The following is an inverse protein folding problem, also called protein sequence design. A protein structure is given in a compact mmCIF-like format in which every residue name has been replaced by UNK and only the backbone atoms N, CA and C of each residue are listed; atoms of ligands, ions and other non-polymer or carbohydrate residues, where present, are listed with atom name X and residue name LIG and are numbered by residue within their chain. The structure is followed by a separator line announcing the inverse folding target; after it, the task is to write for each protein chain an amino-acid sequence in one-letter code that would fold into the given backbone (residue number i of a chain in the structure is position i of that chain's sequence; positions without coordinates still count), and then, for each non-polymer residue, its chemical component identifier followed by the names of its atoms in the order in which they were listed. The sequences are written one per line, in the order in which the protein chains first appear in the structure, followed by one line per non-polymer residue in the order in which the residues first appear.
data_IF_918413978020
#
_entry.id   IF_918413978020
#
_cell.length_a   1.000
_cell.length_b   1.000
_cell.length_c   1.000
_cell.angle_alpha   90.00
_cell.angle_beta   90.00
_cell.angle_gamma   90.00
#
_symmetry.space_group_name_H-M   'P 1'
#
loop_
_entity.id
_entity.type
_entity.pdbx_description
1 polymer ?
#
# COMPACT_ATOMS: atom_id res chain seq x y z
N UNK A 1 -34.94 12.29 -32.39
CA UNK A 1 -33.94 12.84 -31.60
C UNK A 1 -33.24 12.22 -30.29
N UNK A 2 -31.98 11.93 -31.05
CA UNK A 2 -31.31 11.28 -30.30
C UNK A 2 -30.07 12.23 -29.37
N UNK A 3 -30.56 11.90 -28.17
CA UNK A 3 -30.41 12.74 -26.91
C UNK A 3 -28.26 12.33 -27.10
N UNK A 4 -27.85 13.43 -27.56
CA UNK A 4 -26.19 13.21 -27.67
C UNK A 4 -26.30 12.85 -25.90
N UNK A 5 -25.39 11.88 -25.18
CA UNK A 5 -25.18 11.73 -24.11
C UNK A 5 -23.83 12.87 -23.91
N UNK A 6 -23.57 13.74 -23.02
CA UNK A 6 -22.52 14.99 -22.62
C UNK A 6 -21.45 13.89 -22.96
N UNK A 7 -19.87 14.58 -23.66
CA UNK A 7 -19.01 13.86 -23.64
C UNK A 7 -18.23 13.74 -22.43
N UNK A 8 -18.00 12.39 -22.23
CA UNK A 8 -17.26 11.84 -20.48
C UNK A 8 -16.20 12.83 -20.38
N UNK A 9 -16.40 14.05 -19.42
CA UNK A 9 -15.09 14.52 -19.18
C UNK A 9 -13.65 14.03 -19.31
N UNK A 10 -12.77 15.18 -19.12
CA UNK A 10 -11.25 14.73 -18.62
C UNK A 10 -11.39 13.88 -17.33
N UNK A 11 -11.88 14.31 -16.30
CA UNK A 11 -11.82 13.94 -14.99
C UNK A 11 -12.64 12.19 -14.67
N UNK A 12 -13.31 11.82 -15.48
CA UNK A 12 -13.83 10.64 -15.77
C UNK A 12 -13.00 9.21 -16.36
N UNK A 13 -12.20 9.53 -16.92
CA UNK A 13 -10.93 8.79 -17.35
C UNK A 13 -9.54 8.83 -16.13
N UNK A 14 -9.76 9.85 -15.21
CA UNK A 14 -9.34 9.81 -14.41
C UNK A 14 -9.73 9.90 -12.77
N UNK A 15 -10.83 9.08 -12.94
CA UNK A 15 -11.31 8.71 -11.74
C UNK A 15 -10.07 8.21 -10.78
N UNK A 16 -9.64 8.92 -10.08
CA UNK A 16 -8.74 8.24 -8.95
C UNK A 16 -8.82 7.27 -8.12
N UNK A 17 -8.77 6.08 -8.64
CA UNK A 17 -8.66 5.14 -7.21
C UNK A 17 -7.53 5.98 -6.47
N UNK A 18 -8.31 4.89 -4.73
CA UNK A 18 -7.94 6.07 -4.08
C UNK A 18 -6.32 5.71 -3.87
N UNK A 19 -5.58 6.72 -3.34
CA UNK A 19 -4.32 6.96 -3.18
C UNK A 19 -3.31 5.90 -2.81
N UNK A 20 -3.98 5.05 -2.58
CA UNK A 20 -3.50 3.74 -1.88
C UNK A 20 -4.54 2.67 -2.25
N UNK A 21 -4.95 1.96 -2.71
CA UNK A 21 -5.51 0.44 -2.18
C UNK A 21 -5.06 -0.06 -0.63
N UNK A 22 -6.71 0.18 0.38
CA UNK A 22 -6.19 0.10 1.43
C UNK A 22 -5.73 -1.27 2.06
N UNK A 23 -5.47 -2.43 1.24
CA UNK A 23 -4.25 -3.73 1.48
C UNK A 23 -3.11 -3.11 1.15
N UNK A 24 -2.46 -2.24 0.40
CA UNK A 24 -1.12 -1.71 0.27
C UNK A 24 -0.71 -0.94 1.74
N UNK A 25 -1.57 -0.04 2.48
CA UNK A 25 -1.31 0.87 3.61
C UNK A 25 -1.58 -0.26 4.50
N UNK A 26 -2.03 -1.19 4.66
CA UNK A 26 -2.00 -2.34 5.69
C UNK A 26 -0.60 -3.16 5.82
N UNK A 27 -0.06 -3.41 4.36
CA UNK A 27 0.90 -3.87 4.65
C UNK A 27 2.54 -3.11 4.53
N UNK A 28 2.20 -1.71 4.41
CA UNK A 28 3.37 -0.86 5.16
C UNK A 28 3.00 -0.31 6.53
N UNK A 29 2.11 -0.47 7.28
CA UNK A 29 2.08 -0.76 8.75
C UNK A 29 2.46 -1.72 9.30
N UNK A 30 2.41 -2.91 8.78
CA UNK A 30 2.97 -4.27 9.33
C UNK A 30 4.31 -4.01 9.17
N UNK A 31 4.83 -3.84 8.20
CA UNK A 31 6.00 -3.68 7.57
C UNK A 31 7.13 -2.95 9.11
N UNK A 32 6.27 -1.77 9.22
CA UNK A 32 6.77 -0.56 10.02
C UNK A 32 6.58 -1.63 11.26
N UNK A 33 5.57 -2.26 11.97
CA UNK A 33 5.55 -2.55 13.23
C UNK A 33 6.38 -3.80 13.70
N UNK A 34 6.52 -4.81 12.28
CA UNK A 34 7.49 -6.11 12.57
C UNK A 34 9.17 -5.56 12.31
N UNK A 35 9.39 -4.28 11.47
CA UNK A 35 10.29 -3.70 12.06
C UNK A 35 10.86 -3.21 13.52
N UNK A 36 9.92 -2.21 14.07
CA UNK A 36 10.13 -2.09 15.71
C UNK A 36 10.21 -3.37 16.37
N UNK A 37 9.49 -4.00 16.18
CA UNK A 37 9.25 -5.59 17.20
C UNK A 37 10.85 -6.15 17.31
N UNK A 38 11.32 -6.22 16.13
CA UNK A 38 12.93 -6.36 15.73
C UNK A 38 13.35 -5.71 16.48
N UNK A 39 13.62 -4.17 16.63
CA UNK A 39 14.42 -3.61 17.34
C UNK A 39 14.72 -3.56 18.88
N UNK A 40 12.90 -3.77 19.32
CA UNK A 40 12.79 -3.79 20.34
C UNK A 40 13.25 -4.92 21.20
N UNK A 41 12.73 -6.27 20.11
CA UNK A 41 13.37 -7.59 20.80
C UNK A 41 15.06 -7.62 20.81
N UNK A 42 15.77 -7.07 20.28
CA UNK A 42 17.19 -7.04 20.22
C UNK A 42 17.65 -6.49 21.06
N UNK A 43 17.08 -5.65 21.81
CA UNK A 43 17.22 -5.28 23.29
C UNK A 43 17.75 -6.29 24.29
N UNK A 44 18.57 -6.26 24.90
CA UNK A 44 18.61 -7.35 25.95
C UNK A 44 18.20 -6.96 27.10
N UNK A 45 17.10 -6.99 28.21
CA UNK A 45 17.32 -6.55 28.83
C UNK A 45 18.09 -6.53 30.39
N UNK A 46 18.82 -7.40 30.16
CA UNK A 46 19.63 -7.84 31.07
C UNK A 46 20.64 -6.92 31.66
N UNK A 47 21.58 -6.47 30.44
CA UNK A 47 22.41 -5.28 30.47
C UNK A 47 22.60 -4.33 30.00
N UNK A 48 20.69 -3.88 29.11
CA UNK A 48 20.61 -2.39 28.55
C UNK A 48 20.54 -1.52 29.44
N UNK A 49 21.57 -0.58 29.37
CA UNK A 49 21.04 1.00 29.93
C UNK A 49 20.55 1.89 29.26
N UNK A 50 19.94 3.58 29.74
CA UNK A 50 19.20 3.89 29.11
C UNK A 50 20.09 4.44 27.78
N UNK A 51 21.35 4.75 27.49
CA UNK A 51 21.94 5.21 26.17
C UNK A 51 21.69 3.69 25.16
N UNK A 52 21.74 2.39 25.82
CA UNK A 52 21.06 1.49 24.28
C UNK A 52 20.49 1.53 24.50
N UNK A 53 18.90 1.95 25.17
CA UNK A 53 17.47 2.48 24.31
C UNK A 53 17.43 3.36 23.46
N UNK A 54 18.43 4.58 24.21
CA UNK A 54 18.45 5.66 22.94
C UNK A 54 18.87 5.45 21.72
N UNK A 55 19.89 4.72 21.92
CA UNK A 55 20.58 4.48 20.20
C UNK A 55 19.03 3.39 19.59
N UNK A 56 19.26 2.61 20.34
CA UNK A 56 17.88 1.74 19.61
C UNK A 56 16.60 2.53 18.83
N UNK A 57 16.25 3.35 20.06
CA UNK A 57 14.92 4.36 19.28
C UNK A 57 15.75 5.47 18.51
N UNK A 58 16.92 6.02 18.63
CA UNK A 58 17.25 6.49 17.52
C UNK A 58 17.57 5.74 16.19
N UNK A 59 18.09 4.13 15.58
CA UNK A 59 17.88 3.49 14.75
C UNK A 59 16.95 3.17 14.06
N UNK A 60 15.77 2.83 15.41
CA UNK A 60 14.33 2.56 14.91
C UNK A 60 13.46 3.71 13.98
N UNK A 61 13.70 4.91 14.56
CA UNK A 61 13.36 5.88 13.75
C UNK A 61 14.23 6.30 12.99
N UNK A 62 15.74 6.40 12.54
CA UNK A 62 15.84 6.58 11.23
C UNK A 62 15.76 5.41 10.40
N UNK A 63 15.25 4.31 10.52
CA UNK A 63 14.68 3.22 9.95
C UNK A 63 13.36 3.63 9.12
N UNK A 64 13.00 3.71 10.41
CA UNK A 64 11.27 4.34 9.49
C UNK A 64 11.32 5.78 8.81
N UNK A 65 12.10 6.30 9.04
CA UNK A 65 12.09 7.55 8.30
C UNK A 65 12.35 7.20 6.44
N UNK A 66 13.45 6.17 6.67
CA UNK A 66 14.28 5.52 5.24
C UNK A 66 13.23 4.67 4.42
N UNK A 67 12.87 3.95 5.30
CA UNK A 67 11.08 3.21 5.00
C UNK A 67 10.37 4.10 4.11
N UNK A 68 9.94 4.65 5.01
CA UNK A 68 8.53 5.68 4.70
C UNK A 68 8.81 6.72 3.48
N UNK A 69 10.03 7.12 3.32
CA UNK A 69 11.13 7.82 2.03
C UNK A 69 10.81 6.49 0.58
N UNK A 70 11.32 5.37 0.89
CA UNK A 70 10.85 4.52 0.44
C UNK A 70 9.53 4.16 -0.46
N UNK A 71 8.78 3.99 0.18
CA UNK A 71 7.58 3.75 0.23
C UNK A 71 6.94 4.92 -0.58
N UNK A 72 7.02 5.62 0.08
CA UNK A 72 6.74 7.53 -1.20
C UNK A 72 7.36 7.12 -2.28
N UNK A 73 8.45 6.65 -2.76
CA UNK A 73 8.51 6.59 -3.72
C UNK A 73 8.05 5.39 -4.67
N UNK A 74 8.16 4.62 -4.45
CA UNK A 74 7.44 3.62 -4.69
C UNK A 74 5.89 3.65 -5.48
N UNK A 75 5.39 3.84 -4.30
CA UNK A 75 4.15 4.60 -4.37
C UNK A 75 3.85 5.49 -5.65
N UNK A 76 4.91 6.42 -5.59
CA UNK A 76 5.21 7.34 -7.09
C UNK A 76 5.16 6.45 -8.24
N UNK A 77 5.97 5.61 -8.31
CA UNK A 77 6.51 4.57 -9.27
C UNK A 77 5.20 3.97 -9.96
N UNK A 78 4.33 3.27 -8.81
CA UNK A 78 3.11 2.64 -8.77
C UNK A 78 1.85 3.56 -9.55
N UNK A 79 2.11 4.87 -9.32
CA UNK A 79 1.22 5.58 -10.05
C UNK A 79 1.47 6.08 -11.59
N UNK A 80 2.44 6.24 -11.40
CA UNK A 80 3.33 6.04 -13.07
C UNK A 80 3.26 4.99 -13.92
N UNK A 81 3.36 4.01 -13.05
CA UNK A 81 3.35 2.42 -14.08
C UNK A 81 1.96 2.40 -14.43
N UNK A 82 0.80 2.84 -13.51
CA UNK A 82 -0.73 2.64 -14.11
C UNK A 82 -0.85 3.61 -14.92
N UNK A 83 -0.66 4.59 -14.98
CA UNK A 83 -1.02 5.92 -16.48
C UNK A 83 -0.25 5.25 -17.21
N UNK A 84 0.59 4.61 -17.46
CA UNK A 84 1.95 4.12 -18.41
C UNK A 84 0.91 3.20 -19.12
N UNK A 85 0.30 2.29 -18.06
CA UNK A 85 -0.55 1.07 -18.78
C UNK A 85 -1.33 1.46 -19.49
N UNK A 86 -2.45 2.51 -18.76
CA UNK A 86 -3.40 2.67 -19.63
C UNK A 86 -3.17 3.86 -20.83
N UNK A 87 -2.16 4.39 -20.77
CA UNK A 87 -1.43 5.13 -22.04
C UNK A 87 -1.48 4.17 -23.36
N UNK A 88 -0.50 3.10 -22.63
CA UNK A 88 -0.23 1.68 -23.83
C UNK A 88 -1.47 1.25 -24.54
N UNK A 89 -2.17 0.94 -23.42
CA UNK A 89 -3.94 0.29 -23.31
C UNK A 89 -4.24 0.93 -24.36
N UNK A 90 -4.32 2.12 -24.78
CA UNK A 90 -5.41 3.01 -25.53
C UNK A 90 -4.72 3.56 -26.88
N UNK A 91 -3.11 3.24 -26.68
CA UNK A 91 -2.46 3.15 -28.01
C UNK A 91 -2.87 1.83 -28.92
N UNK A 92 -2.56 0.82 -27.98
CA UNK A 92 -2.61 -0.13 -28.52
C UNK A 92 -4.44 -0.04 -29.27
N UNK A 93 -5.17 -0.05 -28.81
CA UNK A 93 -6.71 -0.11 -29.12
C UNK A 93 -6.80 0.70 -30.40
N UNK A 94 -6.38 1.98 -30.44
CA UNK A 94 -6.34 2.67 -31.66
C UNK A 94 -5.25 2.19 -32.98
N UNK A 95 -4.57 1.47 -32.63
CA UNK A 95 -3.87 0.80 -33.78
C UNK A 95 -4.49 -0.18 -33.73
N UNK A 96 -4.95 -0.70 -33.42
CA UNK A 96 -6.04 -2.68 -33.73
C UNK A 96 -6.52 -1.98 -34.50
N UNK A 97 -5.86 -3.55 -35.90
CA UNK A 97 -6.79 -3.62 -37.42
C UNK A 97 -8.05 -4.14 -37.70
N UNK A 98 -7.77 -5.06 -36.47
CA UNK A 98 -8.88 -5.71 -36.00
C UNK A 98 -10.02 -5.71 -35.28
N UNK A 99 -11.70 -5.89 -35.11
CA UNK A 99 -12.44 -5.41 -34.09
C UNK A 99 -11.49 -7.04 -32.85
N UNK A 100 -11.36 -8.24 -32.95
CA UNK A 100 -10.74 -9.18 -32.36
C UNK A 100 -9.67 -8.78 -31.58
N UNK A 101 -8.62 -8.32 -32.10
CA UNK A 101 -7.48 -7.58 -31.61
C UNK A 101 -7.55 -6.19 -30.45
N UNK A 102 -8.69 -5.61 -30.83
CA UNK A 102 -9.54 -4.75 -29.82
C UNK A 102 -9.76 -5.35 -28.97
N UNK A 103 -10.74 -6.26 -29.38
CA UNK A 103 -11.24 -6.90 -28.51
C UNK A 103 -10.54 -7.34 -27.14
N UNK A 104 -9.57 -8.31 -27.27
CA UNK A 104 -8.17 -8.67 -26.65
C UNK A 104 -7.70 -7.59 -25.75
N UNK A 105 -7.33 -6.10 -26.36
CA UNK A 105 -6.47 -5.52 -25.36
C UNK A 105 -7.80 -4.82 -24.65
N UNK A 106 -8.88 -4.66 -24.75
CA UNK A 106 -9.95 -4.15 -23.49
C UNK A 106 -10.32 -5.08 -22.79
N UNK A 107 -10.29 -6.37 -22.98
CA UNK A 107 -10.70 -7.62 -22.19
C UNK A 107 -9.33 -8.11 -21.17
N UNK A 108 -8.23 -7.46 -21.44
CA UNK A 108 -6.78 -7.32 -20.64
C UNK A 108 -6.77 -6.01 -19.81
N UNK A 109 -7.33 -5.17 -19.92
CA UNK A 109 -7.53 -3.88 -19.69
C UNK A 109 -8.80 -4.14 -18.30
N UNK A 110 -9.63 -4.89 -18.29
CA UNK A 110 -10.74 -5.31 -17.17
C UNK A 110 -10.05 -6.55 -16.33
N UNK A 111 -11.08 -6.75 -15.24
CA UNK A 111 -11.26 -7.60 -14.34
C UNK A 111 -11.63 -9.15 -15.12
N UNK A 112 -10.78 -9.99 -14.79
CA UNK A 112 -11.13 -11.16 -15.54
C UNK A 112 -13.07 -11.31 -15.59
N UNK A 113 -13.41 -11.29 -14.12
CA UNK A 113 -15.14 -11.39 -14.01
C UNK A 113 -15.79 -10.55 -14.98
N UNK A 114 -15.03 -9.49 -15.05
CA UNK A 114 -16.02 -7.98 -15.88
C UNK A 114 -15.60 -8.69 -17.62
N UNK A 115 -14.58 -8.81 -18.08
CA UNK A 115 -13.89 -9.52 -19.18
C UNK A 115 -14.93 -10.45 -19.60
N UNK A 116 -15.70 -11.21 -18.68
CA UNK A 116 -16.13 -12.66 -19.15
C UNK A 116 -17.47 -12.39 -19.36
N UNK A 117 -18.29 -11.55 -18.48
CA UNK A 117 -19.98 -11.09 -19.17
C UNK A 117 -20.31 -10.08 -20.39
N UNK A 118 -19.09 -9.24 -20.31
CA UNK A 118 -19.03 -8.51 -21.48
C UNK A 118 -19.29 -9.25 -23.00
N UNK A 119 -20.81 -8.77 -23.67
CA UNK A 119 -20.61 -9.26 -25.06
C UNK A 119 -19.92 -8.51 -26.17
N UNK A 120 -20.01 -9.53 -27.63
CA UNK A 120 -18.96 -8.96 -28.51
C UNK A 120 -19.08 -7.55 -29.08
N UNK A 121 -20.71 -7.36 -29.04
CA UNK A 121 -21.66 -5.76 -29.52
C UNK A 121 -20.75 -4.92 -28.37
N UNK A 122 -20.50 -5.43 -27.41
CA UNK A 122 -20.73 -4.06 -25.65
C UNK A 122 -18.81 -3.80 -26.24
N UNK A 123 -17.97 -4.80 -26.36
CA UNK A 123 -16.87 -4.61 -26.84
C UNK A 123 -16.53 -3.25 -28.09
N UNK A 124 -17.11 -3.68 -28.96
CA UNK A 124 -16.95 -2.88 -29.93
C UNK A 124 -17.49 -1.37 -29.74
N UNK A 125 -18.45 -0.89 -28.81
CA UNK A 125 -19.22 0.14 -28.26
C UNK A 125 -18.33 0.74 -27.41
N UNK A 126 -17.53 0.31 -26.82
CA UNK A 126 -16.18 0.56 -25.91
C UNK A 126 -14.99 0.94 -26.52
N UNK A 127 -14.89 0.50 -27.68
CA UNK A 127 -13.94 0.65 -28.58
C UNK A 127 -14.22 2.02 -29.05
N UNK A 128 -15.32 2.05 -29.88
CA UNK A 128 -15.38 3.01 -30.63
C UNK A 128 -15.44 4.72 -29.92
N UNK A 129 -15.77 4.82 -28.33
CA UNK A 129 -16.23 5.68 -27.59
C UNK A 129 -14.58 6.07 -27.16
N UNK A 130 -13.69 4.97 -26.98
CA UNK A 130 -12.36 4.95 -26.43
C UNK A 130 -11.35 5.81 -27.35
N UNK A 131 -12.17 5.85 -28.61
CA UNK A 131 -11.23 6.21 -30.16
C UNK A 131 -11.64 7.42 -30.18
N UNK A 132 -12.63 7.82 -29.56
CA UNK A 132 -13.32 9.35 -29.96
C UNK A 132 -12.74 9.75 -28.92
N UNK A 133 -11.91 8.98 -27.95
CA UNK A 133 -11.31 10.31 -26.87
C UNK A 133 -9.89 11.12 -27.75
N UNK A 134 -9.65 12.34 -26.72
CA UNK A 134 -8.37 13.41 -26.78
C UNK A 134 -7.29 11.84 -27.22
N UNK A 135 -6.53 12.38 -27.87
CA UNK A 135 -4.83 11.41 -28.07
C UNK A 135 -4.50 11.63 -26.61
N UNK A 136 -4.30 10.38 -25.81
CA UNK A 136 -3.40 10.12 -24.83
C UNK A 136 -2.24 11.10 -24.65
N UNK A 137 -1.60 11.37 -23.79
CA UNK A 137 -0.45 12.08 -23.81
C UNK A 137 0.81 11.18 -24.04
N UNK A 138 1.87 11.70 -24.26
CA UNK A 138 2.69 11.34 -24.75
C UNK A 138 3.43 10.14 -23.78
N UNK A 139 3.32 10.86 -22.64
CA UNK A 139 4.22 10.36 -21.24
C UNK A 139 3.54 10.36 -19.44
N UNK A 140 3.21 9.58 -19.09
CA UNK A 140 2.54 9.91 -17.48
C UNK A 140 2.99 10.88 -17.12
N UNK A 141 2.21 11.51 -16.29
CA UNK A 141 2.99 12.98 -15.25
C UNK A 141 1.87 12.74 -13.65
N UNK A 142 3.01 12.91 -13.00
CA UNK A 142 2.52 12.68 -11.66
C UNK A 142 1.86 14.26 -11.36
N UNK A 143 0.81 14.11 -10.83
CA UNK A 143 0.12 15.26 -10.32
C UNK A 143 0.13 15.46 -8.91
N UNK A 144 -0.58 16.48 -8.32
CA UNK A 144 -0.36 17.15 -6.65
C UNK A 144 -0.70 16.34 -6.10
N UNK A 145 -1.98 15.43 -6.42
CA UNK A 145 -3.37 14.67 -5.79
C UNK A 145 -1.94 13.78 -5.20
N UNK A 146 -0.96 13.02 -6.84
CA UNK A 146 0.13 12.25 -5.96
C UNK A 146 0.69 11.84 -4.93
N UNK A 147 1.76 13.36 -5.24
CA UNK A 147 2.14 13.87 -4.50
C UNK A 147 2.14 13.64 -2.86
N UNK A 148 0.78 14.37 -2.92
CA UNK A 148 0.24 14.34 -1.80
C UNK A 148 0.10 12.79 -0.94
N UNK A 149 -0.51 12.32 -2.35
CA UNK A 149 -0.59 11.22 -1.20
C UNK A 149 1.05 10.37 -1.41
N UNK A 150 1.94 10.29 -1.64
CA UNK A 150 3.65 10.02 -1.15
C UNK A 150 3.59 10.30 0.19
N UNK A 151 3.36 11.64 0.46
CA UNK A 151 3.49 12.40 2.05
C UNK A 151 2.34 11.92 2.89
N UNK A 152 1.47 11.05 2.26
CA UNK A 152 0.43 10.50 3.40
C UNK A 152 0.92 8.90 3.48
N UNK A 153 1.65 8.60 2.68
CA UNK A 153 2.18 6.74 2.50
C UNK A 153 3.48 7.35 3.91
N UNK A 154 4.20 8.15 3.67
CA UNK A 154 5.33 8.52 4.31
C UNK A 154 5.22 8.83 5.97
N UNK A 155 4.21 9.40 5.61
CA UNK A 155 3.44 9.90 7.18
C UNK A 155 3.05 8.51 7.99
N UNK A 156 2.00 7.97 7.68
CA UNK A 156 1.31 6.28 8.09
C UNK A 156 2.93 5.53 8.41
N UNK A 157 3.74 5.45 7.71
CA UNK A 157 4.92 4.31 8.14
C UNK A 157 5.48 5.19 9.14
N UNK A 158 6.06 6.45 9.22
CA UNK A 158 6.75 7.33 10.24
C UNK A 158 6.09 6.99 11.18
N UNK A 159 4.85 7.56 11.61
CA UNK A 159 4.60 7.74 12.51
C UNK A 159 4.25 6.09 13.64
N UNK A 160 3.97 5.16 12.21
CA UNK A 160 3.22 3.91 13.25
C UNK A 160 4.97 3.86 14.44
N UNK A 161 5.57 4.13 14.51
CA UNK A 161 6.61 3.71 15.66
C UNK A 161 6.21 4.35 17.10
N UNK A 162 5.51 5.47 16.88
CA UNK A 162 5.81 6.50 18.39
C UNK A 162 4.51 5.68 19.25
N UNK A 163 3.57 5.44 19.04
CA UNK A 163 2.92 4.26 19.78
C UNK A 163 3.87 3.36 20.33
N UNK A 164 4.72 2.35 19.85
CA UNK A 164 5.53 1.75 20.82
C UNK A 164 6.83 1.81 21.45
N UNK A 165 7.34 3.53 20.90
CA UNK A 165 8.50 3.80 21.34
C UNK A 165 7.83 4.83 22.46
N UNK A 166 6.41 5.35 22.73
CA UNK A 166 6.27 6.23 23.90
C UNK A 166 6.58 5.67 25.04
N UNK A 167 6.17 4.07 25.39
CA UNK A 167 6.92 3.51 26.67
C UNK A 167 7.99 3.93 27.08
N UNK A 168 8.90 3.43 26.51
CA UNK A 168 10.40 4.28 26.67
C UNK A 168 10.70 5.15 27.22
N UNK A 169 9.95 6.38 26.60
CA UNK A 169 9.87 7.97 26.43
C UNK A 169 9.50 8.03 28.47
N UNK A 170 8.03 7.42 28.80
CA UNK A 170 7.33 7.99 30.16
C UNK A 170 7.50 7.05 31.02
N UNK A 171 8.15 5.58 30.97
CA UNK A 171 8.81 4.73 31.79
C UNK A 171 9.87 4.73 32.08
N UNK A 172 10.51 4.83 33.68
CA UNK A 172 11.41 4.63 34.38
C UNK A 172 12.15 3.16 34.14
N UNK A 173 11.56 2.28 34.41
CA UNK A 173 11.59 1.34 34.34
C UNK A 173 11.83 0.15 33.21
N UNK A 174 12.95 -0.19 32.77
CA UNK A 174 13.13 -0.76 31.42
C UNK A 174 12.15 -2.03 30.88
N UNK A 175 12.52 -2.92 31.72
CA UNK A 175 11.79 -4.73 31.75
C UNK A 175 10.10 -4.26 31.41
N UNK A 176 9.47 -3.19 32.36
CA UNK A 176 7.71 -2.70 32.00
C UNK A 176 7.91 -1.85 30.80
N UNK A 177 8.39 -0.84 30.02
CA UNK A 177 8.51 -0.46 28.68
C UNK A 177 8.46 -1.27 28.08
N UNK A 178 9.88 -2.41 27.72
CA UNK A 178 9.70 -3.46 27.06
C UNK A 178 8.52 -4.30 26.43
N UNK A 179 7.64 -4.30 27.75
CA UNK A 179 6.50 -5.57 28.01
C UNK A 179 5.60 -4.42 27.20
N UNK A 180 5.09 -3.72 27.73
CA UNK A 180 4.12 -2.44 27.17
C UNK A 180 4.75 -2.27 25.54
N UNK A 181 5.43 -1.65 25.71
CA UNK A 181 6.08 -1.48 24.02
C UNK A 181 5.66 -2.83 23.04
N UNK A 182 5.74 -4.27 23.34
CA UNK A 182 5.73 -5.19 22.87
C UNK A 182 4.21 -6.06 22.67
N UNK A 183 3.61 -5.12 24.03
CA UNK A 183 1.53 -5.62 24.01
C UNK A 183 1.39 -4.53 22.92
N UNK A 184 1.67 -3.26 22.97
CA UNK A 184 1.07 -2.32 21.86
C UNK A 184 1.40 -2.64 20.38
N UNK A 185 3.04 -3.43 20.20
CA UNK A 185 3.17 -3.69 18.90
C UNK A 185 2.07 -4.70 18.57
N UNK A 186 2.13 -6.15 19.17
CA UNK A 186 1.06 -7.22 19.16
C UNK A 186 -0.61 -6.80 18.75
N UNK A 187 -0.87 -5.84 19.71
CA UNK A 187 -2.44 -5.28 19.84
C UNK A 187 -2.62 -4.47 18.29
N UNK A 188 -1.47 -3.53 17.98
CA UNK A 188 -1.74 -2.87 16.44
C UNK A 188 -1.27 -3.96 15.02
N UNK A 189 -0.38 -4.96 15.60
CA UNK A 189 -0.72 -6.12 14.92
C UNK A 189 -1.99 -6.70 14.35
N UNK A 190 -2.43 -7.05 15.56
CA UNK A 190 -3.67 -7.80 15.67
C UNK A 190 -4.96 -7.02 14.75
N UNK A 191 -4.66 -5.68 15.40
CA UNK A 191 -5.59 -4.28 14.53
C UNK A 191 -5.52 -5.10 12.92
N UNK A 192 -3.85 -4.37 12.76
CA UNK A 192 -3.51 -4.20 11.35
C UNK A 192 -4.48 -5.54 10.44
N UNK A 193 -3.92 -6.60 10.88
CA UNK A 193 -4.38 -8.01 10.30
C UNK A 193 -5.75 -7.97 10.21
N UNK A 194 -6.64 -7.40 11.48
CA UNK A 194 -8.12 -7.45 11.86
C UNK A 194 -8.86 -6.85 10.19
N UNK A 195 -8.07 -5.07 10.13
CA UNK A 195 -8.85 -4.38 9.50
C UNK A 195 -8.46 -4.91 7.85
N UNK A 196 -7.10 -5.52 7.37
CA UNK A 196 -6.96 -6.34 6.21
C UNK A 196 -7.76 -7.16 6.46
N UNK A 197 -8.51 -8.46 6.89
CA UNK A 197 -9.36 -9.12 6.88
C UNK A 197 -10.97 -8.77 6.40
N UNK A 198 -10.96 -7.61 7.18
CA UNK A 198 -11.98 -6.72 6.79
C UNK A 198 -12.26 -6.10 5.22
N UNK A 199 -10.94 -5.61 4.87
CA UNK A 199 -11.15 -5.22 3.37
C UNK A 199 -11.19 -6.27 2.05
N UNK A 200 -10.33 -7.69 2.82
CA UNK A 200 -10.28 -8.41 1.69
C UNK A 200 -11.10 -9.59 1.79
N UNK A 201 -12.44 -9.03 2.56
CA UNK A 201 -13.37 -10.32 2.39
C UNK A 201 -13.42 -10.85 3.04
N UNK A 202 -12.25 -11.63 3.87
CA UNK A 202 -12.06 -12.93 4.60
C UNK A 202 -12.25 -12.92 5.74
N UNK A 203 -12.02 -13.86 6.84
CA UNK A 203 -12.12 -13.96 8.04
C UNK A 203 -11.43 -13.03 8.86
N UNK A 204 -12.17 -11.59 9.68
CA UNK A 204 -10.71 -10.83 10.07
C UNK A 204 -10.17 -10.99 11.53
N UNK A 205 -10.92 -12.14 12.07
CA UNK A 205 -10.43 -12.82 13.66
C UNK A 205 -9.29 -13.24 13.11
N UNK A 206 -9.66 -14.56 11.76
CA UNK A 206 -8.34 -15.56 11.28
C UNK A 206 -7.12 -14.61 10.98
N UNK A 207 -7.41 -13.56 10.38
CA UNK A 207 -6.21 -12.64 9.60
C UNK A 207 -5.74 -11.83 10.59
N UNK A 208 -6.04 -11.58 11.98
CA UNK A 208 -5.50 -10.80 12.50
C UNK A 208 -4.92 -11.82 13.78
N UNK A 209 -5.08 -13.05 14.06
CA UNK A 209 -4.39 -13.86 14.71
C UNK A 209 -3.44 -14.20 13.64
N UNK A 210 -3.37 -14.32 12.65
CA UNK A 210 -2.27 -14.74 11.83
C UNK A 210 -0.98 -13.62 11.36
N UNK A 211 -0.99 -12.33 11.76
CA UNK A 211 -0.07 -11.24 11.53
C UNK A 211 0.37 -11.02 12.87
N UNK A 212 -0.16 -11.50 14.17
CA UNK A 212 0.25 -11.65 15.39
C UNK A 212 1.70 -12.25 15.46
N UNK A 213 0.80 -14.04 14.76
CA UNK A 213 1.65 -15.21 15.43
C UNK A 213 2.98 -14.63 14.10
N UNK A 214 2.59 -14.37 12.46
CA UNK A 214 4.09 -14.12 11.85
C UNK A 214 4.91 -12.95 12.58
N UNK A 215 4.35 -12.00 13.16
CA UNK A 215 5.11 -10.70 13.51
C UNK A 215 5.93 -11.72 14.51
N UNK A 216 5.31 -12.05 15.65
CA UNK A 216 5.99 -13.07 16.91
C UNK A 216 7.40 -13.87 16.19
N UNK A 217 6.80 -14.75 15.13
CA UNK A 217 7.82 -15.61 14.88
C UNK A 217 9.23 -14.52 14.13
N UNK A 218 8.25 -13.60 12.95
CA UNK A 218 9.67 -12.98 12.40
C UNK A 218 10.82 -12.09 13.10
N UNK A 219 9.94 -11.94 14.47
CA UNK A 219 10.98 -11.21 15.86
C UNK A 219 11.58 -12.02 16.42
N UNK A 220 10.75 -13.14 17.02
CA UNK A 220 11.56 -14.17 17.72
C UNK A 220 13.16 -14.89 16.32
N UNK A 221 13.30 -14.82 15.09
CA UNK A 221 13.77 -15.33 14.09
C UNK A 221 15.03 -14.43 14.54
N UNK A 222 14.65 -12.94 14.41
CA UNK A 222 15.59 -11.97 14.29
C UNK A 222 16.83 -12.01 15.47
N UNK A 223 15.87 -12.26 16.65
CA UNK A 223 16.26 -12.54 18.08
C UNK A 223 17.40 -13.60 18.24
N UNK A 224 16.91 -14.61 17.70
CA UNK A 224 17.47 -16.27 17.98
C UNK A 224 19.02 -15.87 16.65
N UNK A 225 18.88 -15.15 15.59
CA UNK A 225 20.13 -14.85 14.64
C UNK A 225 20.94 -13.98 15.48
N UNK A 226 20.69 -13.10 16.43
CA UNK A 226 21.69 -12.16 16.94
C UNK A 226 21.35 -11.03 16.82
N UNK A 227 20.22 -10.32 16.15
CA UNK A 227 19.40 -8.88 15.83
C UNK A 227 19.87 -8.23 17.30
#
# INVERSE_FOLDING_TARGET
MTKLTPPISHQAIQSSKPVLEPSERISEVLFGLIMVLTFTGSLSVADAGRDDVRTMLIGALGCNLAWGIIDGILYLMGCLSEQGRGIRALRALRKAATCEEARRVVAEALPPMVAAVIAPEEYESIRQRLVQQPAPPSHPRLRKSEWLGALWVFLWVFLIIFPVATPFIFMSNLGWAMRVSNAIAIALLFVTGYAYGRIAEYHPWVTGLVMVVLGASLAGITMALGG
#
